data_IF_143310135621
#
_entry.id   IF_143310135621
#
_cell.length_a   1.000
_cell.length_b   1.000
_cell.length_c   1.000
_cell.angle_alpha   90.00
_cell.angle_beta   90.00
_cell.angle_gamma   90.00
#
_symmetry.space_group_name_H-M   'P 1'
#
loop_
_entity.id
_entity.type
_entity.pdbx_description
1 polymer ?
#
# COMPACT_ATOMS: atom_id res chain seq x y z
N UNK A 1 -5.38 19.79 -10.96
CA UNK A 1 -5.57 18.81 -9.46
C UNK A 1 -6.64 17.90 -10.00
N UNK A 2 -5.53 16.88 -9.56
CA UNK A 2 -6.68 15.47 -10.02
C UNK A 2 -8.11 15.64 -9.33
N UNK A 3 -8.70 14.88 -9.97
CA UNK A 3 -10.18 14.70 -9.61
C UNK A 3 -10.04 13.02 -8.82
N UNK A 4 -10.13 13.54 -7.65
CA UNK A 4 -10.41 12.35 -6.85
C UNK A 4 -11.52 10.77 -7.41
N UNK A 5 -12.41 11.19 -7.94
CA UNK A 5 -13.38 10.33 -8.16
C UNK A 5 -12.71 9.68 -9.60
N UNK A 6 -11.91 10.13 -10.26
CA UNK A 6 -11.37 9.64 -11.71
C UNK A 6 -11.14 8.48 -11.29
N UNK A 7 -10.85 7.96 -12.29
CA UNK A 7 -10.22 6.29 -12.13
C UNK A 7 -8.60 6.43 -12.07
N UNK A 8 -8.51 5.51 -11.33
CA UNK A 8 -6.91 5.13 -10.71
C UNK A 8 -6.18 3.58 -11.41
N UNK A 9 -6.38 3.67 -12.35
CA UNK A 9 -6.15 1.90 -13.43
C UNK A 9 -7.69 1.48 -13.68
N UNK A 10 -7.49 0.47 -13.85
CA UNK A 10 -9.33 -0.03 -14.53
C UNK A 10 -10.50 0.34 -13.01
N UNK A 11 -10.14 -0.49 -12.13
CA UNK A 11 -10.78 -0.85 -11.01
C UNK A 11 -10.96 -0.19 -9.59
N UNK A 12 -9.91 0.79 -9.65
CA UNK A 12 -10.19 1.82 -8.48
C UNK A 12 -10.37 3.38 -8.91
N UNK A 13 -10.75 3.91 -8.24
CA UNK A 13 -10.70 5.56 -7.91
C UNK A 13 -9.41 5.73 -7.48
N UNK A 14 -8.91 7.43 -7.73
CA UNK A 14 -7.62 7.88 -6.28
C UNK A 14 -8.61 7.71 -5.04
N UNK A 15 -9.98 8.31 -5.20
CA UNK A 15 -10.32 8.33 -3.48
C UNK A 15 -10.82 7.23 -3.00
N UNK A 16 -10.78 6.40 -3.20
CA UNK A 16 -10.64 4.52 -2.96
C UNK A 16 -9.08 4.16 -2.60
N UNK A 17 -8.10 5.30 -3.01
CA UNK A 17 -6.80 4.15 -2.77
C UNK A 17 -6.16 5.56 -1.34
N UNK A 18 -6.76 6.85 -0.99
CA UNK A 18 -7.08 8.00 -0.72
C UNK A 18 -7.82 7.89 0.95
N UNK A 19 -8.57 7.12 0.72
CA UNK A 19 -9.71 7.27 2.20
C UNK A 19 -10.20 6.04 1.98
N UNK A 20 -9.68 5.17 2.56
CA UNK A 20 -9.23 3.77 2.61
C UNK A 20 -9.39 3.19 3.89
N UNK A 21 -8.55 3.73 4.87
CA UNK A 21 -8.07 2.64 5.84
C UNK A 21 -8.83 3.10 6.68
N UNK A 22 -9.14 2.48 7.84
CA UNK A 22 -9.69 2.32 9.35
C UNK A 22 -9.39 3.75 9.98
N UNK A 23 -8.61 4.38 9.73
CA UNK A 23 -7.84 5.48 10.92
C UNK A 23 -8.28 6.89 10.06
N UNK A 24 -8.17 6.84 8.74
CA UNK A 24 -9.27 8.08 7.56
C UNK A 24 -10.76 8.01 7.96
N UNK A 25 -11.18 6.45 8.27
CA UNK A 25 -12.80 6.68 8.13
C UNK A 25 -12.75 6.84 9.53
N UNK A 26 -12.29 6.22 10.50
CA UNK A 26 -12.74 6.83 11.51
C UNK A 26 -12.23 8.56 11.96
N UNK A 27 -11.30 9.16 11.93
CA UNK A 27 -11.34 10.47 11.95
C UNK A 27 -12.33 11.22 10.77
N UNK A 28 -12.64 10.68 9.76
CA UNK A 28 -14.16 11.51 9.11
C UNK A 28 -15.23 11.56 9.84
N UNK A 29 -15.28 9.95 10.71
CA UNK A 29 -16.77 9.72 11.39
C UNK A 29 -16.69 10.52 12.65
N UNK A 30 -15.64 10.74 13.23
CA UNK A 30 -15.31 11.98 14.24
C UNK A 30 -15.39 12.99 14.77
N UNK A 31 -16.07 13.47 13.38
CA UNK A 31 -16.27 15.05 12.70
C UNK A 31 -15.16 15.47 12.57
N UNK A 32 -13.89 14.76 12.46
CA UNK A 32 -12.20 15.53 12.99
C UNK A 32 -11.76 14.88 11.63
N UNK A 33 -12.02 15.91 10.29
CA UNK A 33 -11.66 15.52 9.11
C UNK A 33 -9.93 15.69 8.95
N UNK A 34 -9.45 14.98 8.69
CA UNK A 34 -7.85 15.25 8.12
C UNK A 34 -7.72 15.31 6.52
N UNK A 35 -7.03 16.27 6.53
CA UNK A 35 -5.97 16.21 5.18
C UNK A 35 -4.96 15.23 4.50
N UNK A 36 -5.41 14.36 4.10
CA UNK A 36 -4.79 13.09 3.26
C UNK A 36 -4.51 12.84 1.93
N UNK A 37 -4.63 14.25 1.36
CA UNK A 37 -4.36 14.57 -0.32
C UNK A 37 -3.23 14.60 -0.43
N UNK A 38 -2.51 13.86 -1.60
CA UNK A 38 -0.77 13.93 -1.98
C UNK A 38 -0.79 15.12 -2.26
N UNK A 39 0.29 15.71 -2.11
CA UNK A 39 0.37 17.09 -2.00
C UNK A 39 1.77 17.18 -3.64
N UNK A 40 2.26 15.74 -3.95
CA UNK A 40 3.10 15.84 -5.34
C UNK A 40 2.79 15.19 -6.26
N UNK A 41 2.78 15.54 -7.55
CA UNK A 41 1.90 15.45 -8.79
C UNK A 41 2.83 13.92 -9.11
N UNK A 42 3.88 14.14 -8.74
CA UNK A 42 4.16 12.34 -9.07
C UNK A 42 3.74 11.27 -7.83
N UNK A 43 3.12 11.63 -6.78
CA UNK A 43 2.49 10.68 -5.67
C UNK A 43 1.46 10.18 -6.57
N UNK A 44 0.54 11.06 -7.48
CA UNK A 44 -0.48 10.69 -8.17
C UNK A 44 -0.36 9.58 -9.19
N UNK A 45 1.00 10.14 -9.78
CA UNK A 45 1.72 9.02 -10.96
C UNK A 45 1.98 7.76 -10.35
N UNK A 46 2.51 7.41 -9.26
CA UNK A 46 2.91 6.47 -8.65
C UNK A 46 1.76 5.40 -7.98
N UNK A 47 0.61 6.28 -7.76
CA UNK A 47 -0.43 5.47 -7.21
C UNK A 47 -1.06 5.00 -9.05
N UNK A 48 -1.36 5.45 -9.60
CA UNK A 48 -1.88 4.88 -10.74
C UNK A 48 -0.97 3.86 -11.58
N UNK A 49 0.43 3.89 -11.08
CA UNK A 49 1.42 3.03 -12.13
C UNK A 49 1.23 1.93 -11.10
N UNK A 50 0.91 1.78 -10.00
CA UNK A 50 0.72 0.78 -8.71
C UNK A 50 -0.64 0.36 -9.07
N UNK A 51 -1.63 0.54 -9.29
CA UNK A 51 -3.03 0.73 -9.93
C UNK A 51 -2.69 -0.64 -10.79
N UNK A 52 -2.01 -0.35 -12.72
CA UNK A 52 -2.13 -0.59 -13.43
C UNK A 52 -0.86 -2.13 -13.48
N UNK A 53 -0.26 -2.02 -12.69
CA UNK A 53 0.95 -2.68 -12.89
C UNK A 53 0.34 -4.11 -11.37
N UNK A 54 -0.42 -3.66 -10.45
CA UNK A 54 -0.53 -4.41 -9.48
C UNK A 54 -1.93 -4.77 -9.13
N UNK A 55 -2.73 -3.92 -9.28
CA UNK A 55 -4.34 -3.82 -8.74
C UNK A 55 -5.17 -4.43 -9.95
N UNK A 56 -4.63 -3.91 -11.03
CA UNK A 56 -5.69 -4.20 -12.09
C UNK A 56 -5.79 -5.75 -12.48
N UNK A 57 -4.62 -6.10 -12.64
CA UNK A 57 -4.15 -7.58 -12.93
C UNK A 57 -4.37 -8.44 -11.62
N UNK A 58 -3.99 -7.96 -10.58
CA UNK A 58 -4.84 -8.97 -9.63
C UNK A 58 -6.68 -9.03 -9.27
N UNK A 59 -7.26 -7.94 -9.51
CA UNK A 59 -8.41 -7.55 -9.95
C UNK A 59 -8.89 -8.65 -11.07
N UNK A 60 -8.28 -8.54 -12.25
CA UNK A 60 -8.82 -9.59 -13.12
C UNK A 60 -8.62 -10.80 -13.18
N UNK A 61 -7.39 -11.69 -11.98
CA UNK A 61 -7.09 -13.12 -11.80
C UNK A 61 -8.17 -13.42 -10.72
N UNK A 62 -8.02 -12.45 -9.58
CA UNK A 62 -8.60 -13.24 -8.33
C UNK A 62 -9.85 -12.37 -8.06
N UNK A 63 -10.17 -11.46 -8.85
CA UNK A 63 -11.47 -10.98 -8.18
C UNK A 63 -10.80 -9.30 -7.57
N UNK A 64 -12.00 -8.14 -7.39
CA UNK A 64 -11.63 -7.05 -7.17
C UNK A 64 -11.12 -7.16 -5.31
N UNK A 65 -10.20 -6.41 -5.16
CA UNK A 65 -9.41 -6.16 -3.91
C UNK A 65 -10.30 -5.53 -3.18
N UNK A 66 -10.22 -6.09 -1.78
CA UNK A 66 -10.56 -5.18 -0.95
C UNK A 66 -9.13 -4.34 0.23
N UNK A 67 -9.25 -2.88 -0.51
CA UNK A 67 -8.31 -1.84 0.15
C UNK A 67 -8.45 -1.64 1.16
N UNK A 68 -7.37 -1.63 2.57
CA UNK A 68 -7.25 -1.72 3.67
C UNK A 68 -5.98 -0.38 4.06
N UNK A 69 -5.66 -0.22 3.13
CA UNK A 69 -4.25 0.75 3.75
C UNK A 69 -3.57 0.77 2.03
N UNK A 70 -3.61 2.59 1.74
CA UNK A 70 -3.15 2.84 0.51
C UNK A 70 -2.12 4.07 0.78
N UNK A 71 -2.59 4.99 -0.06
CA UNK A 71 -1.76 6.55 0.58
C UNK A 71 -2.17 6.93 1.80
N UNK A 72 -0.85 7.83 2.70
CA UNK A 72 -0.59 7.62 3.83
C UNK A 72 0.20 9.13 4.10
N UNK A 73 -0.72 10.43 3.83
CA UNK A 73 0.03 11.42 4.00
C UNK A 73 0.58 11.79 5.61
N UNK A 74 0.88 12.74 5.66
CA UNK A 74 1.39 13.20 7.31
C UNK A 74 0.33 13.70 7.85
N UNK A 75 -0.91 13.76 7.81
CA UNK A 75 -1.84 14.19 8.99
C UNK A 75 -2.30 12.62 9.72
N UNK A 76 -2.47 11.51 8.45
CA UNK A 76 -2.98 10.35 8.41
C UNK A 76 -1.99 9.37 8.94
N UNK A 77 -0.70 9.62 8.82
CA UNK A 77 -0.10 8.59 9.72
C UNK A 77 0.67 9.36 11.18
N UNK A 78 -0.08 10.43 11.38
CA UNK A 78 0.36 10.74 12.99
C UNK A 78 -0.14 9.92 13.71
N UNK A 79 -1.64 9.72 13.24
CA UNK A 79 -2.61 9.00 14.17
C UNK A 79 -2.99 7.42 14.03
N UNK A 80 -1.84 6.99 13.19
CA UNK A 80 -1.79 4.91 12.99
C UNK A 80 -0.69 5.47 14.62
N UNK A 81 -1.63 4.62 15.67
CA UNK A 81 -0.27 3.97 16.95
C UNK A 81 0.86 3.37 16.87
N UNK A 82 0.83 2.49 15.78
CA UNK A 82 1.92 2.00 15.25
C UNK A 82 3.70 2.53 15.00
N UNK A 83 4.27 1.79 15.44
CA UNK A 83 5.88 2.95 14.82
C UNK A 83 6.00 2.72 12.99
N UNK A 84 5.60 3.82 12.37
CA UNK A 84 6.24 3.55 11.07
C UNK A 84 7.78 4.29 11.02
N UNK A 85 8.73 3.86 10.23
CA UNK A 85 9.40 4.12 9.95
C UNK A 85 9.92 4.81 8.59
N UNK A 86 9.69 6.41 8.44
CA UNK A 86 8.85 7.11 7.30
C UNK A 86 9.81 6.65 5.98
N UNK A 87 10.99 6.84 6.68
CA UNK A 87 11.83 6.66 5.28
C UNK A 87 12.15 5.64 4.89
N UNK A 88 11.55 4.49 5.43
CA UNK A 88 10.81 3.06 4.48
C UNK A 88 9.43 3.00 4.21
N UNK A 89 8.92 4.27 4.34
CA UNK A 89 7.11 3.53 3.93
C UNK A 89 7.07 4.01 2.95
N UNK A 90 6.67 3.08 1.82
CA UNK A 90 5.90 3.26 0.34
C UNK A 90 4.99 3.99 0.64
N UNK A 91 3.93 3.96 1.53
CA UNK A 91 2.81 4.54 1.45
C UNK A 91 2.65 5.93 1.17
N UNK A 92 3.95 6.13 2.07
CA UNK A 92 4.14 7.85 1.73
C UNK A 92 4.33 8.25 0.20
N UNK A 93 4.61 7.68 -0.61
CA UNK A 93 4.80 7.61 -1.98
C UNK A 93 6.16 8.13 -2.00
N UNK A 94 6.08 9.73 -3.37
CA UNK A 94 6.85 10.87 -3.58
C UNK A 94 6.68 11.96 -2.61
N UNK A 95 6.06 11.93 -1.60
CA UNK A 95 5.10 13.10 -0.66
C UNK A 95 6.70 13.38 -0.64
N UNK A 96 7.10 14.53 -0.35
CA UNK A 96 8.27 15.00 0.04
C UNK A 96 8.14 16.39 1.69
N UNK A 97 9.59 16.19 2.19
CA UNK A 97 9.61 17.00 3.32
C UNK A 97 10.91 18.00 3.23
N UNK A 98 10.49 19.36 3.02
CA UNK A 98 11.68 20.26 3.14
C UNK A 98 12.50 20.28 2.03
N UNK A 99 11.76 19.81 0.52
CA UNK A 99 12.67 19.38 -0.41
C UNK A 99 13.15 18.01 -0.68
N UNK A 100 13.11 17.18 0.42
CA UNK A 100 13.77 15.72 -0.02
C UNK A 100 12.62 14.97 0.86
N UNK A 101 12.52 14.08 -0.29
CA UNK A 101 11.56 12.17 -0.26
C UNK A 101 11.22 11.91 1.36
N UNK A 102 10.13 11.91 1.40
CA UNK A 102 9.81 11.60 2.51
C UNK A 102 10.01 9.71 3.14
N UNK A 103 9.86 9.09 1.87
CA UNK A 103 10.63 7.97 1.75
C UNK A 103 11.44 7.92 0.75
N UNK A 104 12.48 7.28 1.04
CA UNK A 104 13.59 7.15 0.15
C UNK A 104 13.49 6.13 -0.79
N UNK A 105 12.91 5.35 -0.76
CA UNK A 105 12.37 4.11 -1.63
C UNK A 105 11.56 4.78 -2.92
N UNK A 106 10.67 5.36 -2.78
CA UNK A 106 10.01 6.44 -3.75
C UNK A 106 9.12 5.06 -4.27
N UNK A 107 7.90 5.69 -5.42
CA UNK A 107 7.39 4.50 -5.47
C UNK A 107 5.39 4.88 -4.65
N UNK A 108 5.13 3.67 -4.58
CA UNK A 108 4.12 3.49 -4.23
C UNK A 108 3.98 2.21 -3.42
N UNK A 109 2.73 2.30 -2.03
CA UNK A 109 2.17 0.32 -1.84
C UNK A 109 0.73 0.84 -1.43
N UNK A 110 0.34 -0.61 -1.36
CA UNK A 110 -0.96 -1.05 -0.73
C UNK A 110 -0.77 -2.12 -0.30
N UNK A 111 -1.99 -1.75 1.03
CA UNK A 111 -2.57 -2.82 1.65
C UNK A 111 -3.54 -3.79 1.23
N UNK A 112 -3.50 -5.00 1.00
CA UNK A 112 -5.03 -5.22 0.68
C UNK A 112 -5.25 -6.86 0.81
N UNK A 113 -6.64 -7.39 0.87
CA UNK A 113 -7.02 -8.67 0.80
C UNK A 113 -7.67 -9.18 -0.63
N UNK A 114 -8.00 -10.71 -0.85
CA UNK A 114 -9.07 -10.92 -1.62
C UNK A 114 -9.61 -11.78 -1.08
N UNK A 115 -11.03 -11.67 -1.56
CA UNK A 115 -12.14 -12.35 -0.65
C UNK A 115 -11.85 -13.64 -0.82
N UNK A 116 -11.63 -14.68 -0.01
CA UNK A 116 -11.87 -16.48 -0.35
C UNK A 116 -10.14 -16.54 -0.83
N UNK A 117 -9.52 -15.39 -1.15
CA UNK A 117 -7.94 -15.98 -1.53
C UNK A 117 -6.82 -16.02 -0.88
N UNK A 118 -5.97 -16.95 -0.01
CA UNK A 118 -4.60 -16.69 0.60
C UNK A 118 -4.01 -15.55 0.20
N UNK A 119 -3.39 -14.55 0.75
CA UNK A 119 -2.76 -13.69 0.74
C UNK A 119 -1.08 -14.17 -0.12
N UNK A 120 -0.69 -15.55 0.48
CA UNK A 120 0.55 -16.19 0.34
C UNK A 120 0.29 -16.43 -1.30
N UNK A 121 -1.30 -16.93 -1.93
CA UNK A 121 -1.11 -17.52 -2.85
C UNK A 121 -1.07 -16.21 -3.76
N UNK A 122 -1.85 -14.81 -3.66
CA UNK A 122 -2.10 -13.39 -4.29
C UNK A 122 -0.56 -13.23 -4.31
N UNK A 123 -0.01 -13.14 -3.68
CA UNK A 123 1.93 -12.60 -3.22
C UNK A 123 2.75 -13.74 -4.39
N UNK A 124 2.69 -15.16 -4.17
CA UNK A 124 2.99 -15.93 -5.21
C UNK A 124 2.73 -15.35 -6.81
N UNK A 125 1.47 -14.88 -6.74
CA UNK A 125 1.28 -15.05 -8.34
C UNK A 125 1.68 -13.60 -8.82
N UNK A 126 1.84 -12.43 -7.82
CA UNK A 126 2.60 -11.34 -8.16
C UNK A 126 4.06 -11.34 -8.55
N UNK A 127 4.87 -12.44 -7.91
CA UNK A 127 6.08 -12.61 -7.66
C UNK A 127 6.45 -13.26 -9.02
N UNK A 128 5.60 -13.83 -9.82
CA UNK A 128 5.78 -14.51 -10.95
C UNK A 128 5.41 -13.75 -12.09
N UNK A 129 4.35 -13.11 -12.06
CA UNK A 129 3.96 -12.45 -13.16
C UNK A 129 3.84 -11.04 -13.42
N UNK A 130 4.24 -10.49 -12.25
CA UNK A 130 4.13 -9.19 -11.71
C UNK A 130 5.54 -8.11 -11.61
N UNK A 131 5.84 -6.70 -11.63
CA UNK A 131 7.32 -6.31 -11.45
C UNK A 131 6.25 -5.56 -10.22
N UNK A 132 7.28 -5.46 -9.06
CA UNK A 132 6.81 -5.13 -7.79
C UNK A 132 7.99 -4.68 -6.97
N UNK A 133 8.36 -3.70 -5.77
CA UNK A 133 9.12 -3.44 -5.42
C UNK A 133 9.22 -4.68 -3.90
N UNK A 134 8.04 -4.35 -3.02
CA UNK A 134 8.13 -5.18 -1.75
C UNK A 134 6.67 -5.89 -1.78
N UNK A 135 7.28 -7.13 -1.16
CA UNK A 135 5.92 -7.79 -0.69
C UNK A 135 6.19 -7.82 1.07
N UNK A 136 5.29 -7.58 2.14
CA UNK A 136 5.48 -8.19 3.16
C UNK A 136 4.05 -9.28 2.81
N UNK A 137 4.05 -9.97 3.94
CA UNK A 137 2.79 -10.81 4.10
C UNK A 137 2.57 -11.28 6.07
N UNK A 138 1.25 -11.13 6.56
CA UNK A 138 1.53 -11.43 7.69
C UNK A 138 0.50 -12.48 8.34
N UNK A 139 0.22 -13.41 7.50
CA UNK A 139 -0.75 -14.11 7.54
C UNK A 139 -1.56 -14.44 6.19
N UNK A 140 -2.07 -15.89 5.76
CA UNK A 140 -3.22 -15.38 4.93
C UNK A 140 -4.30 -15.30 4.35
N UNK A 141 -5.26 -15.11 5.84
CA UNK A 141 -5.91 -13.98 6.10
C UNK A 141 -6.47 -12.78 6.36
N UNK A 142 -5.02 -12.45 6.42
CA UNK A 142 -4.46 -10.92 6.86
C UNK A 142 -4.24 -10.12 5.53
N UNK A 143 -4.53 -8.36 5.09
CA UNK A 143 -3.88 -7.49 4.15
C UNK A 143 -2.46 -8.47 4.02
N UNK A 144 -2.18 -8.19 2.79
CA UNK A 144 -0.89 -7.81 2.13
C UNK A 144 -0.39 -6.86 1.69
N UNK A 145 0.85 -6.62 2.02
CA UNK A 145 1.33 -5.39 1.49
C UNK A 145 2.06 -5.76 0.54
N UNK A 146 1.73 -4.76 -0.72
CA UNK A 146 2.51 -4.57 -2.19
C UNK A 146 3.04 -3.39 -2.36
N UNK A 147 4.49 -3.15 -2.51
CA UNK A 147 4.91 -1.86 -3.03
C UNK A 147 5.31 -1.55 -4.86
N UNK A 148 5.29 -0.97 -5.55
CA UNK A 148 5.71 -0.35 -6.99
C UNK A 148 6.95 0.48 -6.63
N UNK A 149 8.77 0.50 -6.94
CA UNK A 149 9.26 1.53 -6.91
C UNK A 149 10.01 1.71 -8.02
N UNK A 150 11.17 2.87 -8.67
CA UNK A 150 11.67 2.85 -9.81
C UNK A 150 12.77 1.72 -9.66
N UNK A 151 13.24 1.24 -8.49
CA UNK A 151 14.59 0.47 -8.43
C UNK A 151 13.46 -1.19 -8.18
N UNK A 152 13.06 -1.80 -8.37
CA UNK A 152 12.06 -3.33 -7.85
C UNK A 152 13.02 -4.04 -7.44
N UNK A 153 13.52 -3.58 -5.86
CA UNK A 153 14.40 -4.87 -5.15
C UNK A 153 13.63 -6.13 -5.24
N UNK A 154 12.69 -6.86 -5.81
CA UNK A 154 11.84 -7.68 -5.79
C UNK A 154 12.03 -8.49 -4.52
N UNK A 155 11.58 -8.01 -3.22
CA UNK A 155 11.64 -8.66 -1.99
C UNK A 155 10.33 -9.14 -1.22
N UNK A 156 10.86 -10.49 -1.04
CA UNK A 156 9.29 -11.12 -0.06
C UNK A 156 10.03 -11.47 1.23
N UNK A 157 9.02 -10.89 2.09
CA UNK A 157 9.39 -11.21 3.76
C UNK A 157 7.79 -11.55 4.22
N UNK A 158 7.89 -12.42 5.02
CA UNK A 158 7.02 -12.61 5.73
C UNK A 158 7.14 -12.55 7.34
N UNK A 159 6.01 -11.68 7.74
CA UNK A 159 6.28 -11.11 9.36
C UNK A 159 5.60 -12.24 9.93
N UNK A 160 6.28 -13.71 10.56
CA UNK A 160 5.90 -14.73 11.49
C UNK A 160 5.57 -14.12 12.80
N UNK A 161 4.49 -14.45 13.70
CA UNK A 161 4.29 -14.00 14.84
C UNK A 161 4.82 -15.27 15.97
N UNK A 162 5.67 -14.81 17.04
CA UNK A 162 6.31 -15.93 17.72
C UNK A 162 5.77 -16.11 18.74
N UNK A 163 5.85 -17.07 20.17
CA UNK A 163 4.31 -18.06 21.02
C UNK A 163 5.10 -16.23 21.89
N UNK A 164 5.94 -15.60 21.69
CA UNK A 164 5.74 -14.47 22.74
C UNK A 164 5.46 -13.35 21.93
N UNK A 165 4.68 -13.09 21.56
CA UNK A 165 3.74 -11.98 20.39
C UNK A 165 4.85 -11.46 19.43
N UNK A 166 5.58 -11.12 19.42
CA UNK A 166 6.90 -10.67 18.65
C UNK A 166 6.75 -11.06 17.11
N UNK A 167 6.89 -9.58 16.18
CA UNK A 167 6.83 -10.55 14.78
C UNK A 167 8.60 -10.41 14.49
N UNK A 168 8.82 -11.55 13.75
CA UNK A 168 9.96 -11.56 13.34
C UNK A 168 10.11 -11.98 11.34
N UNK A 169 10.70 -11.25 10.80
CA UNK A 169 10.70 -10.93 9.33
C UNK A 169 11.43 -11.90 8.86
N UNK A 170 10.62 -13.25 8.05
CA UNK A 170 11.48 -14.15 7.49
C UNK A 170 11.43 -13.55 5.92
N UNK A 171 13.06 -13.58 5.32
CA UNK A 171 12.65 -13.37 3.81
C UNK A 171 12.44 -14.78 3.06
N UNK A 172 11.35 -14.55 2.14
CA UNK A 172 11.20 -15.88 1.16
C UNK A 172 12.50 -16.17 0.02
N UNK A 173 12.73 -17.04 -0.81
CA UNK A 173 13.74 -17.50 -1.93
C UNK A 173 12.46 -17.75 -2.61
N UNK A 174 11.99 -17.24 -3.49
CA UNK A 174 10.77 -17.84 -4.76
C UNK A 174 12.05 -17.24 -6.07
#
# INVERSE_FOLDING_TARGET
>A
MVDLDSRCGAVFTYRELLECSNTWKQAAADQKPIDNLPREQSTFAALHALAVEILDPVAAEFGRPTITYGFGGPQLTRLIAAQIAPHLDQHAAHEQRAGQPICTRLGAAVDFLVDGVPSLQVARWIFEHRRFDRIYLYGDERPMHVSLGPDPARMVVELRRTPSGHQVPHRLRW
#
